data_IF_221511542780
#
_entry.id   IF_221511542780
#
_cell.length_a   1.000
_cell.length_b   1.000
_cell.length_c   1.000
_cell.angle_alpha   90.00
_cell.angle_beta   90.00
_cell.angle_gamma   90.00
#
_symmetry.space_group_name_H-M   'P 1'
#
loop_
_entity.id
_entity.type
_entity.pdbx_description
1 polymer ?
#
# COMPACT_ATOMS: atom_id res chain seq x y z
N UNK A 1 6.08 -29.13 2.04
CA UNK A 1 5.35 -28.12 1.88
C UNK A 1 4.03 -28.23 1.70
N UNK A 2 3.68 -29.31 2.17
CA UNK A 2 2.07 -29.22 2.24
C UNK A 2 1.91 -28.08 3.14
N UNK A 3 2.44 -28.15 4.56
CA UNK A 3 2.35 -27.31 5.29
C UNK A 3 2.36 -25.51 5.42
N UNK A 4 3.39 -24.95 4.32
CA UNK A 4 3.45 -24.29 3.60
C UNK A 4 2.23 -23.56 2.72
N UNK A 5 1.73 -25.20 1.99
CA UNK A 5 0.54 -24.64 1.31
C UNK A 5 -1.02 -24.15 2.12
N UNK A 6 -1.21 -24.99 3.04
CA UNK A 6 -2.04 -24.51 3.98
C UNK A 6 -2.20 -23.10 4.83
N UNK A 7 -0.60 -22.79 5.21
CA UNK A 7 -0.19 -21.41 5.64
C UNK A 7 -0.70 -20.47 4.72
N UNK A 8 -0.03 -20.69 3.52
CA UNK A 8 -0.41 -19.50 2.24
C UNK A 8 -1.75 -19.45 2.32
N UNK A 9 -3.01 -20.60 2.09
CA UNK A 9 -4.47 -20.43 1.69
C UNK A 9 -4.90 -19.84 3.15
N UNK A 10 -4.03 -19.85 4.41
CA UNK A 10 -4.72 -18.62 5.69
C UNK A 10 -4.56 -17.43 5.54
N UNK A 11 -3.33 -17.18 5.02
CA UNK A 11 -2.53 -15.90 4.43
C UNK A 11 -3.78 -15.38 3.47
N UNK A 12 -3.59 -16.00 2.35
CA UNK A 12 -4.96 -15.70 1.11
C UNK A 12 -6.02 -15.54 1.85
N UNK A 13 -6.82 -15.96 2.84
CA UNK A 13 -8.44 -15.59 3.14
C UNK A 13 -8.30 -14.77 3.84
N UNK A 14 -7.16 -14.11 4.92
CA UNK A 14 -6.58 -13.38 5.55
C UNK A 14 -7.07 -11.95 4.80
N UNK A 15 -6.05 -12.19 3.62
CA UNK A 15 -5.95 -10.96 2.88
C UNK A 15 -7.24 -10.45 2.02
N UNK A 16 -8.05 -11.61 1.90
CA UNK A 16 -9.78 -11.26 0.48
C UNK A 16 -10.19 -10.64 1.79
N UNK A 17 -10.27 -11.20 3.61
CA UNK A 17 -11.57 -10.20 4.57
C UNK A 17 -10.88 -9.20 4.29
N UNK A 18 -9.89 -8.82 5.01
CA UNK A 18 -9.49 -7.28 5.43
C UNK A 18 -9.74 -7.04 3.64
N UNK A 19 -9.16 -7.25 2.43
CA UNK A 19 -9.29 -6.55 1.41
C UNK A 19 -11.29 -5.89 1.34
N UNK A 20 -12.56 -6.98 1.32
CA UNK A 20 -13.85 -7.25 1.84
C UNK A 20 -14.33 -5.82 2.08
N UNK A 21 -13.23 -5.93 4.05
CA UNK A 21 -13.69 -4.79 5.00
C UNK A 21 -13.32 -3.47 4.07
N UNK A 22 -12.13 -3.41 3.42
CA UNK A 22 -11.87 -2.05 2.79
C UNK A 22 -12.44 -1.30 2.05
N UNK A 23 -13.12 -2.39 0.98
CA UNK A 23 -13.87 -2.09 0.01
C UNK A 23 -15.10 -1.42 0.77
N UNK A 24 -15.77 -2.18 1.33
CA UNK A 24 -16.87 -2.08 2.47
C UNK A 24 -17.03 -0.58 3.19
N UNK A 25 -15.81 -0.49 3.76
CA UNK A 25 -15.25 1.13 4.36
C UNK A 25 -15.12 2.11 3.35
N UNK A 26 -15.06 1.98 2.37
CA UNK A 26 -14.68 2.73 1.15
C UNK A 26 -15.97 3.30 0.75
N UNK A 27 -17.29 2.24 0.47
CA UNK A 27 -18.19 2.24 -0.22
C UNK A 27 -19.20 3.17 1.09
N UNK A 28 -18.84 2.95 2.01
CA UNK A 28 -19.60 3.79 3.29
C UNK A 28 -19.09 5.12 3.33
N UNK A 29 -17.88 5.08 3.45
CA UNK A 29 -17.54 6.63 3.35
C UNK A 29 -17.85 7.31 2.00
N UNK A 30 -17.58 7.09 0.74
CA UNK A 30 -18.24 7.51 -0.14
C UNK A 30 -19.81 7.94 0.02
N UNK A 31 -20.44 7.43 0.73
CA UNK A 31 -22.01 7.56 0.87
C UNK A 31 -22.60 8.52 1.84
N UNK A 32 -21.47 8.36 2.95
CA UNK A 32 -21.78 9.72 4.22
C UNK A 32 -21.30 10.78 3.54
N UNK A 33 -19.81 10.66 3.02
CA UNK A 33 -19.61 12.18 2.51
C UNK A 33 -19.99 13.12 1.09
N UNK A 34 -20.85 11.95 0.45
CA UNK A 34 -21.82 12.49 -0.87
C UNK A 34 -22.72 13.25 -0.32
N UNK A 35 -23.56 12.36 0.90
CA UNK A 35 -24.28 13.38 1.97
C UNK A 35 -24.37 14.47 2.40
N UNK A 36 -23.04 14.91 3.02
CA UNK A 36 -22.37 16.10 3.63
C UNK A 36 -22.62 16.89 2.79
N UNK A 37 -21.77 17.00 1.79
CA UNK A 37 -21.09 17.61 0.58
C UNK A 37 -22.48 18.32 -0.37
N UNK A 38 -23.64 18.04 -0.14
CA UNK A 38 -24.69 18.77 -0.54
C UNK A 38 -24.94 19.67 0.45
N UNK A 39 -25.07 19.43 1.46
CA UNK A 39 -25.18 20.58 2.34
C UNK A 39 -24.21 21.54 2.76
N UNK A 40 -23.33 22.04 2.24
CA UNK A 40 -21.96 22.50 2.11
C UNK A 40 -21.27 23.02 0.88
N UNK A 41 -21.85 24.15 0.67
CA UNK A 41 -21.35 24.17 -1.14
C UNK A 41 -20.01 24.87 -1.53
N UNK A 42 -18.95 24.72 -0.56
CA UNK A 42 -17.43 24.90 -1.39
C UNK A 42 -16.75 23.77 -2.03
N UNK A 43 -16.81 23.35 -3.41
CA UNK A 43 -17.04 22.65 -4.53
C UNK A 43 -15.49 22.47 -5.14
N UNK A 44 -15.00 23.20 -4.99
CA UNK A 44 -13.58 22.91 -6.07
C UNK A 44 -12.22 22.12 -5.63
N UNK A 45 -12.23 23.06 -4.33
CA UNK A 45 -10.72 22.28 -3.75
C UNK A 45 -10.60 21.09 -2.92
N UNK A 46 -12.09 20.92 -2.23
CA UNK A 46 -12.71 19.63 -1.91
C UNK A 46 -12.37 18.09 -2.29
N UNK A 47 -12.82 18.51 -3.54
CA UNK A 47 -12.99 17.89 -4.97
C UNK A 47 -11.71 17.00 -5.82
N UNK A 48 -10.86 18.22 -5.77
CA UNK A 48 -9.16 17.41 -5.80
C UNK A 48 -8.56 16.54 -5.24
N UNK A 49 -8.96 17.02 -4.09
CA UNK A 49 -7.89 16.29 -2.63
C UNK A 49 -9.01 14.93 -2.67
N UNK A 50 -10.30 14.71 -2.81
CA UNK A 50 -10.82 13.43 -2.56
C UNK A 50 -10.28 12.56 -4.36
N UNK A 51 -10.70 13.20 -4.90
CA UNK A 51 -10.41 12.52 -6.33
C UNK A 51 -8.72 11.67 -6.28
N UNK A 52 -8.15 12.64 -5.25
CA UNK A 52 -6.58 12.10 -5.13
C UNK A 52 -6.99 10.74 -3.69
N UNK A 53 -7.79 10.82 -2.86
CA UNK A 53 -7.89 9.81 -1.96
C UNK A 53 -8.43 8.53 -2.80
N UNK A 54 -9.12 8.77 -3.56
CA UNK A 54 -9.72 7.50 -4.03
C UNK A 54 -9.17 7.30 -5.22
N UNK A 55 -7.96 8.37 -5.59
CA UNK A 55 -6.91 7.46 -6.73
C UNK A 55 -5.94 6.58 -5.80
N UNK A 56 -6.23 6.84 -4.79
CA UNK A 56 -5.19 6.09 -3.87
C UNK A 56 -5.24 4.86 -3.33
N UNK A 57 -6.73 4.56 -3.03
CA UNK A 57 -7.67 3.67 -2.43
C UNK A 57 -7.58 2.83 -3.41
N UNK A 58 -8.01 3.13 -5.21
CA UNK A 58 -8.69 2.35 -6.24
C UNK A 58 -7.05 2.07 -6.43
N UNK A 59 -5.37 2.69 -6.45
CA UNK A 59 -4.46 1.82 -6.81
C UNK A 59 -3.96 0.72 -6.09
N UNK A 60 -4.31 1.53 -4.49
CA UNK A 60 -4.07 0.25 -3.42
C UNK A 60 -4.73 -1.58 -3.86
N UNK A 61 -6.29 -1.09 -4.16
CA UNK A 61 -7.06 -2.19 -4.61
C UNK A 61 -6.24 -3.34 -5.68
N UNK A 62 -6.01 -2.25 -6.91
CA UNK A 62 -5.35 -3.00 -7.76
C UNK A 62 -4.15 -3.81 -7.36
N UNK A 63 -3.53 -3.25 -6.44
CA UNK A 63 -2.17 -3.98 -5.90
C UNK A 63 -2.73 -5.04 -5.16
N UNK A 64 -3.96 -5.41 -4.53
CA UNK A 64 -3.81 -6.32 -3.33
C UNK A 64 -4.92 -7.43 -4.74
N UNK A 65 -5.06 -6.87 -5.92
CA UNK A 65 -5.82 -8.11 -6.76
C UNK A 65 -4.38 -8.87 -6.78
N UNK A 66 -3.61 -8.23 -7.43
CA UNK A 66 -2.42 -8.70 -8.19
C UNK A 66 -1.82 -9.46 -7.26
N UNK A 67 -1.71 -9.00 -6.10
CA UNK A 67 -1.21 -10.16 -5.51
C UNK A 67 -1.87 -11.34 -5.07
N UNK A 68 -3.49 -11.25 -5.10
CA UNK A 68 -4.23 -12.34 -4.86
C UNK A 68 -4.13 -13.02 -5.75
N UNK A 69 -3.89 -12.57 -7.01
CA UNK A 69 -4.01 -13.47 -8.06
C UNK A 69 -2.26 -14.61 -8.34
N UNK A 70 -1.68 -13.57 -8.06
CA UNK A 70 -0.22 -14.10 -7.73
C UNK A 70 -0.33 -15.29 -6.93
N UNK A 71 -0.61 -14.90 -5.50
CA UNK A 71 -1.03 -16.31 -4.36
C UNK A 71 -2.05 -17.62 -4.85
N UNK A 72 -2.95 -17.44 -5.64
CA UNK A 72 -3.95 -18.37 -5.97
C UNK A 72 -2.95 -19.02 -7.44
N UNK A 73 -2.19 -18.36 -8.33
CA UNK A 73 -1.40 -19.13 -9.10
C UNK A 73 -0.35 -19.71 -8.46
N UNK A 74 0.44 -19.16 -7.12
CA UNK A 74 1.36 -19.98 -7.12
C UNK A 74 0.64 -21.70 -5.89
N UNK A 75 -1.00 -21.31 -5.52
CA UNK A 75 -1.24 -22.39 -4.67
C UNK A 75 -1.88 -23.43 -5.68
N UNK A 76 -1.96 -23.25 -6.70
CA UNK A 76 -2.55 -24.02 -8.27
C UNK A 76 -0.99 -24.40 -8.75
N UNK A 77 -0.05 -24.32 -8.55
CA UNK A 77 1.34 -24.21 -9.45
C UNK A 77 2.36 -25.38 -8.54
N UNK A 78 3.01 -26.24 -8.21
CA UNK A 78 3.90 -26.38 -7.24
C UNK A 78 5.50 -25.65 -7.65
N UNK A 79 5.66 -25.68 -8.80
CA UNK A 79 6.60 -24.56 -9.55
C UNK A 79 6.75 -23.45 -8.93
N UNK A 80 5.32 -22.88 -8.70
CA UNK A 80 5.39 -21.11 -8.70
C UNK A 80 5.46 -21.28 -7.05
N UNK A 81 4.71 -22.22 -6.79
CA UNK A 81 4.73 -22.81 -4.89
C UNK A 81 6.32 -22.45 -4.13
N UNK A 82 7.00 -23.38 -5.13
CA UNK A 82 8.44 -23.98 -4.47
C UNK A 82 9.61 -22.37 -4.93
N UNK A 83 8.80 -21.67 -5.83
CA UNK A 83 9.66 -20.53 -5.99
C UNK A 83 9.45 -19.45 -4.55
N UNK A 84 7.87 -18.92 -4.45
CA UNK A 84 7.66 -18.39 -3.82
C UNK A 84 8.24 -19.21 -2.42
N UNK A 85 8.50 -20.02 -1.98
CA UNK A 85 8.70 -20.65 -0.82
C UNK A 85 10.62 -19.99 -0.62
N UNK A 86 11.18 -20.85 -1.83
CA UNK A 86 12.66 -20.55 -1.79
C UNK A 86 12.92 -18.89 -1.98
N UNK A 87 11.93 -17.58 -2.56
CA UNK A 87 12.24 -16.34 -2.21
C UNK A 87 12.30 -16.22 -0.68
N UNK A 88 10.62 -16.31 0.07
CA UNK A 88 11.06 -16.06 1.35
C UNK A 88 11.67 -16.30 2.22
N UNK A 89 12.95 -17.73 2.20
CA UNK A 89 13.69 -18.21 2.38
C UNK A 89 15.30 -17.71 1.73
N UNK A 90 15.11 -16.86 1.34
CA UNK A 90 16.27 -16.41 0.39
C UNK A 90 16.80 -15.08 1.47
N UNK A 91 18.35 -15.53 2.06
CA UNK A 91 18.40 -14.82 3.29
C UNK A 91 19.25 -13.68 2.58
N UNK A 92 19.51 -13.37 0.89
CA UNK A 92 20.18 -12.25 0.23
C UNK A 92 18.89 -11.20 0.47
N UNK A 93 17.39 -11.08 0.25
CA UNK A 93 16.56 -10.16 0.23
C UNK A 93 17.02 -9.80 1.95
N UNK A 94 17.28 -10.30 3.14
CA UNK A 94 17.08 -10.21 4.61
C UNK A 94 18.61 -9.37 4.82
N UNK A 95 19.95 -9.79 4.19
CA UNK A 95 21.32 -8.81 4.27
C UNK A 95 20.76 -7.41 3.51
N UNK A 96 20.40 -7.58 2.53
CA UNK A 96 20.12 -6.02 1.39
C UNK A 96 19.18 -5.23 3.18
N UNK A 97 17.93 -5.69 3.46
CA UNK A 97 16.77 -4.85 4.00
C UNK A 97 17.92 -4.76 5.33
N UNK A 98 18.76 -5.77 5.71
CA UNK A 98 19.77 -4.81 7.32
C UNK A 98 20.73 -4.40 7.07
N UNK A 99 21.15 -3.72 6.37
CA UNK A 99 22.17 -2.90 5.88
C UNK A 99 21.97 -1.49 5.58
N UNK A 100 20.43 -1.89 4.48
CA UNK A 100 19.76 -0.32 4.59
C UNK A 100 19.34 0.00 5.84
N UNK A 101 19.02 1.33 6.41
CA UNK A 101 17.79 1.35 7.50
C UNK A 101 16.80 1.45 7.32
N UNK A 102 15.82 0.35 6.12
CA UNK A 102 15.07 0.81 5.75
C UNK A 102 13.84 0.48 6.75
N UNK A 103 13.91 -0.42 7.66
CA UNK A 103 12.52 -0.40 9.02
C UNK A 103 12.02 1.05 8.84
N UNK A 104 13.27 2.05 9.39
CA UNK A 104 12.32 3.07 10.11
C UNK A 104 12.32 4.00 8.97
N UNK A 105 12.94 3.72 8.19
CA UNK A 105 12.34 4.97 6.63
C UNK A 105 11.38 4.12 6.20
N UNK A 106 10.68 3.52 5.97
CA UNK A 106 9.68 2.54 5.51
C UNK A 106 8.45 3.24 6.27
N UNK A 107 8.71 2.67 8.30
CA UNK A 107 8.01 3.05 9.48
C UNK A 107 7.32 4.56 9.11
N UNK A 108 8.73 5.74 8.77
CA UNK A 108 8.15 7.01 8.56
C UNK A 108 7.63 7.21 7.51
N UNK A 109 7.82 6.82 6.00
CA UNK A 109 7.02 7.01 4.86
C UNK A 109 5.62 6.39 5.28
N UNK A 110 5.44 5.49 5.83
CA UNK A 110 4.00 5.12 6.46
C UNK A 110 3.39 6.02 7.04
N UNK A 111 4.15 6.54 8.24
CA UNK A 111 3.51 7.46 9.26
C UNK A 111 2.82 8.72 8.27
N UNK A 112 3.83 9.49 7.44
CA UNK A 112 3.92 10.13 6.67
C UNK A 112 2.27 10.70 5.82
N UNK A 113 2.66 8.84 4.81
CA UNK A 113 1.29 8.47 4.15
C UNK A 113 -0.35 8.44 4.95
N UNK A 114 0.10 8.49 6.19
CA UNK A 114 -1.41 8.29 6.80
C UNK A 114 -1.48 9.79 7.39
N UNK A 115 -0.51 10.11 7.85
CA UNK A 115 -0.77 11.85 8.42
C UNK A 115 -1.05 12.76 7.21
N UNK A 116 -0.98 12.51 5.57
CA UNK A 116 -1.38 13.45 4.45
C UNK A 116 -2.64 12.88 4.16
N UNK A 117 -3.21 11.72 4.60
CA UNK A 117 -4.56 11.39 4.03
C UNK A 117 -5.57 12.03 5.53
N UNK A 118 -4.99 11.84 6.75
CA UNK A 118 -5.90 12.74 7.37
C UNK A 118 -5.90 14.22 7.75
N UNK A 119 -4.60 14.84 7.42
CA UNK A 119 -4.64 16.53 6.76
C UNK A 119 -5.27 16.62 5.83
N UNK A 120 -5.46 16.07 5.06
CA UNK A 120 -6.47 16.47 3.52
C UNK A 120 -7.64 16.65 4.06
N UNK A 121 -8.28 16.61 5.18
CA UNK A 121 -9.47 16.62 5.98
C UNK A 121 -9.49 17.98 6.54
N UNK A 122 -8.62 18.51 6.93
CA UNK A 122 -8.55 19.38 7.89
C UNK A 122 -7.65 20.80 7.11
N UNK A 123 -6.74 20.45 6.57
CA UNK A 123 -5.51 21.62 5.88
C UNK A 123 -5.53 21.06 4.64
N UNK A 124 -5.88 22.17 3.20
CA UNK A 124 -5.39 21.68 2.18
C UNK A 124 -3.45 22.28 2.24
N UNK A 125 -3.14 23.47 2.77
CA UNK A 125 -1.56 23.62 2.66
C UNK A 125 -0.90 22.53 3.19
N UNK A 126 -1.60 22.22 4.27
CA UNK A 126 -0.40 20.66 4.81
C UNK A 126 -0.82 19.85 4.66
N UNK A 127 -1.59 19.52 3.74
CA UNK A 127 -1.55 18.07 2.77
C UNK A 127 -0.84 18.25 1.64
N UNK A 128 -1.05 19.50 0.91
CA UNK A 128 0.29 19.32 -0.36
C UNK A 128 1.51 19.40 0.28
N UNK A 129 1.66 19.96 1.05
CA UNK A 129 3.19 20.32 1.71
C UNK A 129 3.65 18.98 2.03
N UNK A 130 2.83 17.75 2.98
CA UNK A 130 2.90 16.55 3.18
C UNK A 130 3.06 15.48 2.26
N UNK A 131 2.45 15.91 1.23
CA UNK A 131 2.55 15.27 -0.42
C UNK A 131 4.00 15.18 -0.93
N UNK A 132 4.43 16.38 -1.16
CA UNK A 132 5.54 17.10 -1.67
C UNK A 132 6.34 16.03 -0.33
N UNK A 133 6.30 16.19 0.94
CA UNK A 133 7.53 15.64 1.45
C UNK A 133 7.58 14.23 1.32
N UNK A 134 6.46 13.23 1.13
CA UNK A 134 6.26 11.94 1.03
C UNK A 134 7.08 11.62 -0.48
N UNK A 135 6.83 12.31 -1.60
CA UNK A 135 7.30 12.12 -2.94
C UNK A 135 8.73 12.02 -2.86
N UNK A 136 9.20 13.24 -2.32
CA UNK A 136 11.00 13.71 -1.91
C UNK A 136 11.55 12.26 -1.44
N UNK A 137 10.54 11.96 -0.43
CA UNK A 137 11.21 10.88 0.61
C UNK A 137 11.11 9.54 -0.22
N UNK A 138 10.09 9.15 -0.91
CA UNK A 138 10.00 8.01 -1.92
C UNK A 138 11.11 7.90 -3.06
N UNK A 139 11.60 9.41 -3.74
CA UNK A 139 12.85 9.59 -4.59
C UNK A 139 13.89 9.36 -4.39
N UNK A 140 14.13 10.21 -2.75
CA UNK A 140 15.64 9.50 -1.96
C UNK A 140 15.43 7.84 -2.02
N UNK A 141 14.78 7.11 -1.44
CA UNK A 141 14.68 5.85 -1.15
C UNK A 141 15.09 5.18 -2.72
N UNK A 142 13.94 5.51 -3.58
CA UNK A 142 13.81 4.82 -4.77
C UNK A 142 15.49 5.36 -5.44
N UNK A 143 16.32 6.28 -5.20
CA UNK A 143 17.52 6.62 -5.87
C UNK A 143 18.88 6.05 -5.01
N UNK A 144 18.93 5.74 -3.63
CA UNK A 144 19.63 4.86 -3.11
C UNK A 144 18.89 3.38 -3.48
N UNK A 145 18.42 2.56 -3.05
CA UNK A 145 18.07 1.57 -3.70
C UNK A 145 18.62 1.07 -5.06
N UNK A 146 18.54 2.00 -6.14
CA UNK A 146 19.18 2.05 -7.64
C UNK A 146 20.80 1.91 -7.09
N UNK A 147 21.39 2.71 -6.39
CA UNK A 147 22.60 2.87 -5.74
C UNK A 147 23.30 1.41 -5.64
N UNK A 148 22.08 0.94 -4.06
CA UNK A 148 22.77 -0.20 -3.76
C UNK A 148 22.29 -1.37 -4.43
N UNK A 149 21.37 -1.48 -5.65
CA UNK A 149 21.42 -2.61 -6.13
C UNK A 149 22.09 -2.92 -7.40
N UNK A 150 23.50 -1.65 -7.57
CA UNK A 150 24.23 -1.84 -9.11
C UNK A 150 25.84 -1.73 -8.04
N UNK A 151 25.60 -1.55 -6.73
CA UNK A 151 27.09 -2.01 -6.04
C UNK A 151 26.91 -3.41 -5.73
N UNK A 152 26.22 -4.06 -5.00
CA UNK A 152 25.99 -5.42 -4.70
C UNK A 152 24.66 -6.28 -5.73
#
# INVERSE_FOLDING_TARGET
MEKFKGDLKKRLVFIILVDALAIFLIVVAGIYFNNISIAQGEKVVTDMIRGFQIGIFMGAQVIVLVYIKKYIKALKDREKLRQLYIKENDEREKLIVSKFGSIGFNFCLVVIAIATIITGYFNQVVFVTLLIVALFMSFVKGSLLIYYSHKY
#
